data_IF_315124628975
#
_entry.id   IF_315124628975
#
_cell.length_a   1.000
_cell.length_b   1.000
_cell.length_c   1.000
_cell.angle_alpha   90.00
_cell.angle_beta   90.00
_cell.angle_gamma   90.00
#
_symmetry.space_group_name_H-M   'P 1'
#
loop_
_entity.id
_entity.type
_entity.pdbx_description
1 polymer ?
#
# COMPACT_ATOMS: atom_id res chain seq x y z
N UNK A 1 7.67 -17.14 -28.01
CA UNK A 1 6.98 -17.40 -27.12
C UNK A 1 5.18 -18.48 -27.84
N UNK A 2 5.18 -18.91 -27.91
CA UNK A 2 3.90 -19.61 -28.59
C UNK A 2 2.45 -19.16 -27.17
N UNK A 3 1.33 -18.85 -27.80
CA UNK A 3 0.37 -18.37 -26.53
C UNK A 3 -0.16 -20.09 -26.03
N UNK A 4 -0.06 -19.56 -24.65
CA UNK A 4 -0.40 -20.57 -23.88
C UNK A 4 -2.18 -20.69 -23.95
N UNK A 5 -2.85 -21.32 -24.25
CA UNK A 5 -4.19 -22.27 -23.65
C UNK A 5 -4.73 -21.98 -22.59
N UNK A 6 -5.56 -20.74 -22.69
CA UNK A 6 -5.87 -21.35 -20.73
C UNK A 6 -7.18 -22.23 -20.91
N UNK A 7 -6.89 -23.25 -20.39
CA UNK A 7 -8.11 -24.72 -20.51
C UNK A 7 -9.19 -24.13 -19.68
N UNK A 8 -10.32 -23.88 -19.43
CA UNK A 8 -11.37 -24.47 -18.61
C UNK A 8 -11.60 -23.83 -17.71
N UNK A 9 -12.37 -22.60 -17.41
CA UNK A 9 -12.57 -22.33 -16.20
C UNK A 9 -13.31 -23.48 -15.18
N UNK A 10 -13.10 -23.46 -14.29
CA UNK A 10 -13.49 -24.40 -13.05
C UNK A 10 -14.61 -23.66 -12.32
N UNK A 11 -15.96 -23.80 -12.50
CA UNK A 11 -17.31 -23.08 -12.03
C UNK A 11 -16.59 -22.94 -10.38
N UNK A 12 -16.59 -21.55 -9.78
CA UNK A 12 -16.14 -21.05 -8.50
C UNK A 12 -17.22 -22.00 -7.62
N UNK A 13 -16.68 -22.62 -6.51
CA UNK A 13 -17.34 -23.29 -5.24
C UNK A 13 -17.55 -22.08 -5.13
N UNK A 14 -18.59 -22.47 -4.17
CA UNK A 14 -19.31 -21.65 -3.51
C UNK A 14 -18.84 -21.51 -1.83
N UNK A 15 -18.67 -19.96 -1.48
CA UNK A 15 -17.41 -20.08 -0.68
C UNK A 15 -17.96 -20.81 0.80
N UNK A 16 -16.65 -21.10 1.20
CA UNK A 16 -16.37 -22.57 2.39
C UNK A 16 -16.86 -21.10 3.28
N UNK A 17 -17.44 -21.51 4.09
CA UNK A 17 -18.01 -20.46 5.53
C UNK A 17 -16.62 -20.67 6.55
N UNK A 18 -15.88 -21.35 6.19
CA UNK A 18 -14.35 -21.28 7.00
C UNK A 18 -13.23 -21.68 6.09
N UNK A 19 -12.32 -21.33 6.71
CA UNK A 19 -11.29 -21.42 5.89
C UNK A 19 -9.58 -20.98 6.57
N UNK A 20 -8.82 -21.78 6.20
CA UNK A 20 -7.72 -22.02 7.00
C UNK A 20 -6.74 -20.66 7.42
N UNK A 21 -6.90 -19.84 5.60
CA UNK A 21 -6.18 -18.88 5.57
C UNK A 21 -7.15 -17.60 4.75
N UNK A 22 -6.89 -16.53 5.66
CA UNK A 22 -8.16 -15.47 4.74
C UNK A 22 -7.43 -14.41 4.86
N UNK A 23 -7.22 -13.63 3.38
CA UNK A 23 -6.50 -12.38 2.58
C UNK A 23 -7.13 -11.33 2.70
N UNK A 24 -7.11 -9.66 3.41
CA UNK A 24 -7.59 -8.71 3.66
C UNK A 24 -6.96 -7.79 2.57
N UNK A 25 -7.15 -7.89 1.55
CA UNK A 25 -6.32 -6.20 0.40
C UNK A 25 -5.52 -7.63 -0.24
N UNK A 26 -5.40 -6.43 -1.53
CA UNK A 26 -5.21 -6.68 -3.07
C UNK A 26 -4.13 -6.01 -3.39
N UNK A 27 -2.86 -5.41 -2.55
CA UNK A 27 -1.75 -5.14 -3.01
C UNK A 27 -0.93 -6.26 -3.60
N UNK A 28 0.55 -5.51 -3.51
CA UNK A 28 2.04 -6.59 -3.57
C UNK A 28 2.00 -7.32 -2.54
N UNK A 29 1.65 -7.03 -0.85
CA UNK A 29 1.92 -7.80 0.11
C UNK A 29 0.76 -9.01 0.32
N UNK A 30 -0.79 -8.63 -0.47
CA UNK A 30 -1.59 -9.34 -0.35
C UNK A 30 -1.87 -10.94 -1.43
N UNK A 31 -1.29 -10.58 -2.72
CA UNK A 31 -0.94 -11.51 -3.70
C UNK A 31 0.13 -12.17 -3.48
N UNK A 32 1.22 -11.44 -2.65
CA UNK A 32 2.17 -12.41 -2.24
C UNK A 32 2.01 -13.56 -0.99
N UNK A 33 1.12 -12.99 -0.30
CA UNK A 33 0.83 -13.73 0.36
C UNK A 33 0.34 -14.89 -0.14
N UNK A 34 -0.98 -14.56 -0.80
CA UNK A 34 -1.71 -15.76 -1.65
C UNK A 34 -1.14 -16.59 -2.09
N UNK A 35 0.05 -16.07 -3.03
CA UNK A 35 0.59 -16.68 -4.00
C UNK A 35 1.33 -18.05 -2.98
N UNK A 36 1.93 -18.02 -1.83
CA UNK A 36 2.78 -18.45 -1.05
C UNK A 36 2.18 -19.51 -0.33
N UNK A 37 0.70 -19.00 0.21
CA UNK A 37 -0.23 -19.64 1.24
C UNK A 37 -0.87 -20.72 -0.08
N UNK A 38 -1.48 -20.37 -0.89
CA UNK A 38 -1.67 -20.82 -2.00
C UNK A 38 -1.16 -22.35 -2.51
N UNK A 39 0.64 -22.02 -2.67
CA UNK A 39 1.61 -23.32 -3.01
C UNK A 39 2.04 -24.18 -1.70
N UNK A 40 1.37 -23.69 -0.43
CA UNK A 40 1.42 -24.23 0.58
C UNK A 40 0.58 -25.31 0.95
N UNK A 41 -0.73 -25.26 -0.35
CA UNK A 41 -1.90 -26.06 -0.45
C UNK A 41 -2.88 -25.73 0.96
N UNK A 42 -2.51 -24.39 1.45
CA UNK A 42 -3.66 -23.69 2.21
C UNK A 42 -5.18 -23.26 1.82
N UNK A 43 -5.52 -23.60 0.54
CA UNK A 43 -6.19 -22.85 -0.38
C UNK A 43 -6.80 -21.45 0.02
N UNK A 44 -6.33 -20.54 0.20
CA UNK A 44 -6.52 -19.30 0.47
C UNK A 44 -7.20 -18.23 0.03
N UNK A 45 -7.76 -17.45 0.37
CA UNK A 45 -9.34 -17.24 -0.07
C UNK A 45 -8.75 -15.34 0.23
N UNK A 46 -8.61 -14.48 -0.83
CA UNK A 46 -8.60 -12.79 -0.89
C UNK A 46 -9.59 -12.49 -0.98
N UNK A 47 -10.10 -11.18 -0.12
CA UNK A 47 -10.96 -10.18 -0.39
C UNK A 47 -10.11 -9.27 -1.23
N UNK A 48 -10.16 -8.97 -2.22
CA UNK A 48 -9.66 -7.84 -3.36
C UNK A 48 -9.88 -6.34 -3.40
N UNK A 49 -11.63 -6.39 -2.44
CA UNK A 49 -12.14 -5.06 -1.79
C UNK A 49 -12.91 -4.70 -3.78
N UNK A 50 -13.65 -3.85 -3.66
CA UNK A 50 -15.04 -3.32 -4.54
C UNK A 50 -14.74 -1.99 -3.91
N UNK A 51 -13.69 -1.22 -4.62
CA UNK A 51 -13.31 0.24 -4.26
C UNK A 51 -13.10 0.22 -2.95
N UNK A 52 -12.29 -0.79 -2.43
CA UNK A 52 -12.38 -0.70 -1.11
C UNK A 52 -11.01 0.52 -0.58
N UNK A 53 -11.25 1.78 0.54
CA UNK A 53 -10.36 2.61 0.46
C UNK A 53 -10.78 3.86 -0.80
N UNK A 54 -11.02 3.45 -1.77
CA UNK A 54 -11.05 4.32 -2.97
C UNK A 54 -10.25 3.83 -3.88
N UNK A 55 -9.73 2.25 -4.00
CA UNK A 55 -9.04 1.74 -4.88
C UNK A 55 -9.31 0.85 -5.54
N UNK A 56 -9.68 0.50 -6.77
CA UNK A 56 -9.84 -0.19 -7.70
C UNK A 56 -8.77 -1.45 -6.99
N UNK A 57 -8.99 -2.77 -6.97
CA UNK A 57 -8.24 -4.01 -6.51
C UNK A 57 -7.41 -4.00 -7.56
N UNK A 58 -5.90 -4.57 -6.48
CA UNK A 58 -4.39 -3.91 -6.94
C UNK A 58 -4.17 -3.32 -5.96
N UNK A 59 -5.27 -2.48 -5.44
CA UNK A 59 -4.26 -1.35 -4.44
C UNK A 59 -3.37 0.35 -5.21
N UNK A 60 -2.78 0.41 -4.83
CA UNK A 60 -2.38 1.96 -4.78
C UNK A 60 -1.48 1.96 -6.51
N UNK A 61 -0.84 0.73 -6.94
CA UNK A 61 -0.28 0.55 -7.69
C UNK A 61 -1.28 0.67 -8.96
N UNK A 62 -2.64 0.20 -9.13
CA UNK A 62 -3.71 1.38 -10.69
C UNK A 62 -3.58 2.33 -10.51
N UNK A 63 -3.09 3.14 -9.93
CA UNK A 63 -3.45 4.92 -9.73
C UNK A 63 -1.93 5.17 -10.18
N UNK A 64 -0.80 4.49 -10.66
CA UNK A 64 0.84 4.88 -10.95
C UNK A 64 0.22 4.76 -12.56
N UNK A 65 1.36 5.35 -13.45
CA UNK A 65 1.60 4.84 -14.88
C UNK A 65 2.53 4.27 -14.44
N UNK A 66 3.49 4.27 -14.48
CA UNK A 66 4.80 3.52 -14.79
C UNK A 66 5.91 2.90 -13.47
N UNK A 67 6.07 1.68 -13.28
CA UNK A 67 6.52 0.72 -12.10
C UNK A 67 8.05 0.72 -12.51
N UNK A 68 8.83 1.42 -12.45
CA UNK A 68 10.52 1.48 -12.66
C UNK A 68 11.62 0.53 -11.65
N UNK A 69 10.99 0.64 -10.61
CA UNK A 69 11.85 0.26 -9.36
C UNK A 69 11.33 -1.12 -8.64
N UNK A 70 10.65 -2.03 -9.25
CA UNK A 70 10.20 -3.34 -9.08
C UNK A 70 11.29 -4.31 -9.77
N UNK A 71 12.06 -5.02 -9.09
CA UNK A 71 12.73 -5.97 -9.83
C UNK A 71 12.57 -7.29 -10.65
N UNK A 72 12.71 -7.35 -12.04
CA UNK A 72 12.24 -8.16 -12.85
C UNK A 72 11.71 -7.51 -14.00
N UNK A 73 11.48 -6.07 -14.12
CA UNK A 73 10.91 -5.50 -15.13
C UNK A 73 11.88 -4.56 -15.73
N UNK A 74 13.16 -5.09 -15.84
CA UNK A 74 14.18 -4.21 -16.73
C UNK A 74 13.92 -2.68 -17.68
N UNK A 75 12.92 -2.98 -18.15
CA UNK A 75 12.21 -1.73 -19.47
C UNK A 75 11.08 -1.10 -18.18
N UNK A 76 11.08 -1.27 -16.88
CA UNK A 76 9.71 -0.90 -16.08
C UNK A 76 8.10 -1.75 -16.67
N UNK A 77 7.09 -1.78 -16.32
CA UNK A 77 5.91 -1.92 -16.16
C UNK A 77 4.81 -0.98 -15.54
N UNK A 78 3.89 -1.10 -16.39
CA UNK A 78 2.49 -0.66 -15.76
C UNK A 78 2.09 -1.00 -14.89
N UNK A 79 1.63 0.21 -14.02
CA UNK A 79 0.96 -0.17 -12.32
C UNK A 79 -0.02 -1.12 -12.24
N UNK A 80 -1.21 -1.02 -13.22
CA UNK A 80 -2.13 -1.68 -13.63
C UNK A 80 -2.03 -3.18 -13.83
N UNK A 81 -0.82 -3.66 -15.12
CA UNK A 81 -0.69 -4.64 -15.63
C UNK A 81 0.48 -5.36 -14.52
N UNK A 82 0.94 -4.75 -13.98
CA UNK A 82 1.77 -5.28 -12.85
C UNK A 82 0.89 -6.31 -11.87
N UNK A 83 -0.21 -5.31 -11.50
CA UNK A 83 -1.50 -5.78 -10.68
C UNK A 83 -1.74 -6.97 -11.40
N UNK A 84 -2.12 -7.14 -12.88
CA UNK A 84 -2.75 -7.92 -13.16
C UNK A 84 -2.22 -9.60 -13.01
N UNK A 85 -0.83 -9.14 -13.66
CA UNK A 85 0.10 -10.43 -13.12
C UNK A 85 0.51 -11.09 -11.89
N UNK A 86 -0.30 -10.30 -10.91
CA UNK A 86 0.29 -10.83 -9.52
C UNK A 86 -1.47 -11.31 -9.16
N UNK A 87 -2.13 -10.98 -9.70
CA UNK A 87 -3.76 -11.31 -9.52
C UNK A 87 -3.80 -13.03 -10.39
N UNK A 88 -3.10 -12.85 -11.86
CA UNK A 88 -2.98 -13.49 -12.64
C UNK A 88 -2.32 -14.81 -11.57
N UNK A 89 -0.74 -14.83 -11.37
CA UNK A 89 0.11 -15.73 -10.72
C UNK A 89 -0.90 -16.50 -9.15
N UNK A 90 -1.60 -15.40 -8.68
CA UNK A 90 -2.75 -15.50 -7.39
C UNK A 90 -3.23 -17.02 -7.89
N UNK A 91 -4.27 -16.46 -8.68
CA UNK A 91 -5.44 -17.31 -9.21
C UNK A 91 -4.50 -18.93 -9.86
N UNK A 92 -3.60 -18.52 -10.88
CA UNK A 92 -2.87 -19.64 -10.81
C UNK A 92 -2.78 -20.64 -10.31
N UNK A 93 -1.88 -20.71 -9.17
CA UNK A 93 -1.70 -21.61 -7.67
C UNK A 93 -3.10 -22.06 -6.88
N UNK A 94 -4.73 -21.25 -7.09
CA UNK A 94 -5.43 -21.64 -6.45
C UNK A 94 -5.85 -21.19 -5.40
N UNK A 95 -5.65 -19.72 -5.45
CA UNK A 95 -6.02 -18.79 -4.20
C UNK A 95 -7.82 -18.52 -4.73
N UNK A 96 -8.53 -18.70 -3.88
CA UNK A 96 -9.70 -18.14 -4.30
C UNK A 96 -10.24 -16.58 -3.75
N UNK A 97 -10.64 -15.64 -4.85
CA UNK A 97 -10.27 -13.90 -5.14
C UNK A 97 -11.64 -13.61 -5.05
N UNK A 98 -11.96 -13.17 -4.09
CA UNK A 98 -13.34 -12.34 -4.16
C UNK A 98 -13.33 -10.75 -4.06
N UNK A 99 -14.12 -10.53 -5.27
CA UNK A 99 -14.20 -8.53 -5.44
C UNK A 99 -15.38 -8.38 -4.31
N UNK A 100 -14.91 -8.36 -3.27
CA UNK A 100 -15.70 -7.58 -2.48
C UNK A 100 -14.79 -7.31 -1.27
N UNK A 101 -15.69 -6.14 -0.29
CA UNK A 101 -14.80 -5.37 0.89
C UNK A 101 -15.43 -6.21 1.94
N UNK A 102 -14.24 -6.48 3.10
CA UNK A 102 -14.76 -7.02 4.10
C UNK A 102 -14.98 -5.52 4.95
N UNK A 103 -16.09 -5.52 5.88
CA UNK A 103 -16.45 -4.33 6.73
C UNK A 103 -16.53 -4.56 8.12
N UNK A 104 -15.95 -5.72 8.36
CA UNK A 104 -16.42 -6.11 9.86
C UNK A 104 -15.24 -7.18 10.14
N UNK A 105 -14.35 -7.03 10.80
CA UNK A 105 -13.84 -8.93 11.77
C UNK A 105 -13.91 -8.62 13.22
N UNK A 106 -14.19 -9.87 13.94
CA UNK A 106 -14.03 -10.03 15.29
C UNK A 106 -13.04 -10.49 15.69
N UNK A 107 -12.01 -10.84 16.59
CA UNK A 107 -10.30 -10.85 16.23
C UNK A 107 -11.08 -11.60 18.11
N UNK A 108 -11.90 -11.58 18.47
CA UNK A 108 -11.84 -11.96 20.16
C UNK A 108 -11.67 -13.18 20.48
N UNK A 109 -12.19 -14.03 19.37
CA UNK A 109 -12.11 -15.68 19.37
C UNK A 109 -12.11 -16.35 18.37
N UNK A 110 -11.08 -17.37 18.50
CA UNK A 110 -10.61 -18.05 17.09
C UNK A 110 -11.46 -19.02 17.19
N UNK A 111 -12.28 -19.99 15.55
CA UNK A 111 -11.78 -19.36 14.74
C UNK A 111 -12.39 -17.65 14.72
N UNK A 112 -11.08 -16.60 14.11
CA UNK A 112 -11.99 -15.50 14.02
C UNK A 112 -12.72 -15.15 12.86
N UNK A 113 -14.04 -14.34 12.83
CA UNK A 113 -15.06 -13.95 12.30
C UNK A 113 -14.93 -12.61 11.69
N UNK A 114 -15.49 -12.83 10.08
CA UNK A 114 -15.50 -11.70 9.25
C UNK A 114 -16.45 -11.65 8.31
N UNK A 115 -16.97 -10.23 7.87
CA UNK A 115 -18.21 -9.70 7.27
C UNK A 115 -17.57 -9.44 5.97
N UNK A 116 -18.36 -9.24 4.93
CA UNK A 116 -18.20 -8.84 3.61
C UNK A 116 -19.43 -7.61 4.14
N UNK A 117 -19.31 -6.32 3.41
CA UNK A 117 -19.83 -5.00 3.60
C UNK A 117 -21.04 -5.66 2.36
N UNK A 118 -22.10 -4.66 3.55
CA UNK A 118 -23.63 -5.26 3.26
C UNK A 118 -24.64 -6.45 3.89
N UNK A 119 -23.45 -7.24 4.26
CA UNK A 119 -23.75 -8.65 5.24
C UNK A 119 -23.19 -8.42 6.95
N UNK A 120 -23.52 -7.71 7.10
CA UNK A 120 -22.94 -7.32 8.79
C UNK A 120 -23.46 -8.15 9.41
N UNK A 121 -25.41 -8.12 9.62
CA UNK A 121 -25.31 -8.70 10.13
C UNK A 121 -26.36 -9.64 9.79
N UNK A 122 -25.76 -10.80 9.23
CA UNK A 122 -25.50 -12.28 8.57
C UNK A 122 -24.77 -12.92 9.43
N UNK A 123 -24.97 -14.63 9.41
CA UNK A 123 -24.18 -15.44 9.55
C UNK A 123 -22.57 -14.99 9.71
N UNK A 124 -21.50 -14.65 10.44
CA UNK A 124 -20.10 -14.86 10.03
C UNK A 124 -19.40 -15.66 9.09
N UNK A 125 -18.21 -15.28 8.46
CA UNK A 125 -17.53 -16.20 7.71
C UNK A 125 -16.55 -16.73 8.64
N UNK A 126 -15.73 -17.71 8.83
CA UNK A 126 -14.55 -17.94 9.93
C UNK A 126 -13.20 -17.69 9.46
N UNK A 127 -11.96 -17.37 9.54
CA UNK A 127 -10.84 -17.72 9.49
C UNK A 127 -9.76 -18.09 10.70
N UNK A 128 -9.16 -19.20 10.20
CA UNK A 128 -7.65 -19.54 11.54
C UNK A 128 -7.31 -18.63 10.91
N UNK A 129 -6.40 -17.95 10.75
CA UNK A 129 -5.69 -17.53 10.81
C UNK A 129 -5.91 -15.80 9.48
N UNK A 130 -5.81 -14.96 9.73
CA UNK A 130 -6.26 -13.81 9.11
C UNK A 130 -4.91 -12.92 8.69
N UNK A 131 -4.42 -12.53 7.44
CA UNK A 131 -3.75 -11.98 6.76
C UNK A 131 -3.97 -10.35 6.43
N UNK A 132 -3.98 -9.36 7.46
CA UNK A 132 -4.61 -7.77 7.15
C UNK A 132 -3.43 -7.23 6.30
N UNK A 133 -3.72 -7.00 4.80
CA UNK A 133 -2.89 -6.42 3.78
C UNK A 133 -3.57 -5.18 3.21
N UNK A 134 -4.52 -4.32 4.16
CA UNK A 134 -5.33 -3.12 3.48
C UNK A 134 -4.27 -2.14 3.10
N UNK A 135 -3.20 -2.15 2.97
CA UNK A 135 -2.18 -0.90 2.72
C UNK A 135 -2.27 0.35 3.59
N UNK A 136 -2.06 1.55 2.95
CA UNK A 136 -2.09 3.09 3.38
C UNK A 136 -2.66 3.42 2.22
N UNK A 137 -3.14 4.72 2.22
CA UNK A 137 -3.19 5.97 1.04
C UNK A 137 -2.59 7.08 1.55
N UNK A 138 -2.37 7.76 0.45
CA UNK A 138 -0.82 8.84 0.73
C UNK A 138 -2.10 10.34 0.81
N UNK A 139 -1.32 11.15 2.00
CA UNK A 139 -2.86 12.04 1.94
C UNK A 139 -2.60 13.12 0.99
N UNK A 140 -3.74 13.40 0.51
CA UNK A 140 -4.19 14.51 -0.72
C UNK A 140 -4.33 15.79 -0.24
N UNK A 141 -4.43 16.79 -0.70
CA UNK A 141 -4.45 18.45 -0.16
C UNK A 141 -5.82 18.47 -1.00
N UNK A 142 -6.78 17.90 -2.07
CA UNK A 142 -7.40 17.95 -2.62
C UNK A 142 -7.67 19.60 -2.92
N UNK A 143 -6.80 20.50 -3.91
CA UNK A 143 -6.43 21.92 -4.01
C UNK A 143 -7.47 21.47 -5.42
N UNK A 144 -7.91 22.92 -5.77
CA UNK A 144 -8.35 23.02 -7.37
C UNK A 144 -7.45 23.13 -8.51
N UNK A 145 -8.00 21.90 -9.37
CA UNK A 145 -6.88 21.36 -10.16
C UNK A 145 -6.17 20.56 -10.16
N UNK A 146 -6.22 19.75 -9.01
CA UNK A 146 -5.51 18.63 -8.82
C UNK A 146 -5.73 17.43 -9.03
N UNK A 147 -6.89 16.96 -9.39
CA UNK A 147 -7.18 16.15 -10.39
C UNK A 147 -7.06 16.00 -11.33
N UNK A 148 -6.78 17.22 -11.89
CA UNK A 148 -6.51 17.10 -13.57
C UNK A 148 -5.11 16.89 -13.84
N UNK A 149 -4.38 17.10 -12.74
CA UNK A 149 -2.90 16.77 -13.08
C UNK A 149 -2.22 16.01 -12.20
N UNK A 150 -2.80 15.06 -11.07
CA UNK A 150 -2.75 14.03 -10.40
C UNK A 150 -1.84 12.77 -11.45
N UNK A 151 -0.89 12.48 -11.35
CA UNK A 151 -0.22 11.64 -12.29
C UNK A 151 0.11 12.45 -13.70
N UNK A 152 -0.25 13.90 -13.88
CA UNK A 152 0.19 14.47 -14.79
C UNK A 152 1.35 16.06 -13.92
N UNK A 153 1.64 15.30 -13.15
CA UNK A 153 2.66 16.48 -12.68
C UNK A 153 2.78 16.62 -11.59
N UNK A 154 1.49 16.19 -10.66
CA UNK A 154 1.09 16.02 -8.94
C UNK A 154 1.28 14.34 -8.78
N UNK A 155 2.52 14.19 -7.55
CA UNK A 155 2.62 12.76 -6.94
C UNK A 155 2.69 12.98 -5.29
N UNK A 156 2.33 11.77 -5.26
CA UNK A 156 2.84 11.81 -3.79
C UNK A 156 3.63 10.43 -3.35
N UNK A 157 4.89 10.03 -4.19
CA UNK A 157 5.70 9.45 -4.31
C UNK A 157 7.38 10.06 -4.67
N UNK A 158 7.66 11.10 -4.18
CA UNK A 158 9.16 11.26 -5.00
C UNK A 158 10.02 10.43 -5.33
N UNK A 159 10.61 9.33 -4.63
CA UNK A 159 11.31 8.20 -5.00
C UNK A 159 10.53 7.85 -5.89
N UNK A 160 8.85 7.18 -6.50
CA UNK A 160 8.70 6.54 -7.57
C UNK A 160 9.29 7.17 -8.56
N UNK A 161 8.50 8.79 -8.93
CA UNK A 161 8.68 9.57 -9.67
C UNK A 161 9.34 10.00 -10.09
N UNK A 162 10.00 10.69 -8.65
CA UNK A 162 11.37 11.71 -9.13
C UNK A 162 12.34 11.50 -10.41
N UNK A 163 12.48 10.79 -11.08
CA UNK A 163 13.56 10.24 -12.13
C UNK A 163 12.54 10.38 -13.80
N UNK A 164 11.06 10.32 -13.64
CA UNK A 164 10.48 10.19 -14.82
C UNK A 164 11.11 11.92 -15.50
N UNK A 165 10.91 11.24 -16.96
CA UNK A 165 11.52 12.54 -17.95
C UNK A 165 10.65 13.90 -17.86
N UNK A 166 9.65 14.21 -17.16
CA UNK A 166 8.77 15.36 -16.83
C UNK A 166 9.00 16.01 -15.58
N UNK A 167 10.01 15.43 -15.19
CA UNK A 167 10.71 16.32 -14.16
C UNK A 167 12.08 16.60 -14.32
N UNK A 168 12.42 16.28 -15.32
CA UNK A 168 14.18 16.63 -15.25
C UNK A 168 14.88 17.91 -15.49
N UNK A 169 15.40 18.95 -14.31
CA UNK A 169 15.88 19.55 -14.92
C UNK A 169 14.87 20.58 -15.24
N UNK A 170 13.34 20.69 -14.22
CA UNK A 170 12.47 21.24 -13.45
C UNK A 170 12.41 21.84 -12.55
N UNK A 171 11.84 23.02 -11.99
CA UNK A 171 11.28 23.21 -11.05
C UNK A 171 10.00 22.48 -10.27
N UNK A 172 10.66 22.16 -9.16
CA UNK A 172 9.85 21.22 -8.27
C UNK A 172 9.59 21.35 -6.75
N UNK A 173 8.42 21.60 -6.65
CA UNK A 173 7.67 21.73 -5.42
C UNK A 173 7.51 20.34 -4.62
N UNK A 174 7.82 20.24 -2.58
CA UNK A 174 7.14 19.53 -2.22
C UNK A 174 6.62 20.36 -1.44
N UNK A 175 5.50 19.47 -0.33
CA UNK A 175 4.35 19.79 0.51
C UNK A 175 4.59 19.26 1.72
N UNK A 176 5.52 20.08 2.91
CA UNK A 176 5.14 19.11 4.03
C UNK A 176 6.72 20.07 4.93
N UNK A 177 6.27 19.38 6.17
CA UNK A 177 7.55 20.15 7.25
C UNK A 177 8.23 19.06 8.01
N UNK A 178 7.64 17.67 7.84
CA UNK A 178 8.56 16.85 8.77
C UNK A 178 9.71 15.86 8.06
N UNK A 179 10.17 15.50 8.55
CA UNK A 179 11.44 14.35 7.85
C UNK A 179 11.31 14.06 6.36
N UNK A 180 10.00 13.20 6.44
CA UNK A 180 9.63 13.07 4.99
C UNK A 180 9.82 13.73 4.33
N UNK A 181 9.31 14.94 4.65
CA UNK A 181 9.24 16.21 3.19
C UNK A 181 10.60 16.86 3.04
N UNK A 182 11.59 16.65 4.09
CA UNK A 182 13.25 17.20 3.62
C UNK A 182 13.73 15.79 3.35
N UNK A 183 13.33 14.98 3.12
CA UNK A 183 14.41 14.05 2.74
C UNK A 183 13.40 13.68 1.28
N UNK A 184 12.30 13.64 0.89
CA UNK A 184 12.15 13.73 -0.34
C UNK A 184 12.37 15.09 -1.37
N UNK A 185 12.05 16.08 -0.34
CA UNK A 185 13.12 17.33 -1.29
C UNK A 185 14.67 16.91 -1.63
N UNK A 186 15.49 16.45 -0.92
CA UNK A 186 16.42 15.97 -0.73
C UNK A 186 16.62 14.92 -2.07
N UNK A 187 16.06 14.17 -2.61
CA UNK A 187 16.12 13.11 -3.17
C UNK A 187 15.60 14.14 -4.76
N UNK A 188 14.49 14.83 -4.39
CA UNK A 188 14.30 15.58 -5.64
C UNK A 188 15.78 15.94 -6.43
N UNK A 189 16.21 16.56 -5.65
CA UNK A 189 17.10 17.54 -6.20
C UNK A 189 18.42 17.06 -7.18
N UNK A 190 18.45 15.35 -6.86
CA UNK A 190 18.70 14.34 -7.95
C UNK A 190 18.80 15.09 -9.35
N UNK A 191 17.13 15.04 -9.41
CA UNK A 191 16.43 15.28 -11.00
C UNK A 191 15.96 16.78 -11.32
N UNK A 192 15.38 17.59 -10.40
CA UNK A 192 14.96 18.92 -10.48
C UNK A 192 16.19 19.50 -10.60
N UNK A 193 15.38 20.77 -11.64
CA UNK A 193 16.63 21.80 -11.70
C UNK A 193 16.92 22.87 -10.18
N UNK A 194 15.68 23.29 -9.07
CA UNK A 194 15.45 23.40 -8.20
C UNK A 194 14.27 22.88 -7.39
N UNK A 195 13.94 22.95 -6.34
CA UNK A 195 13.08 22.16 -5.14
C UNK A 195 12.29 23.24 -4.18
N UNK A 196 11.22 23.98 -4.54
CA UNK A 196 10.66 24.25 -3.47
C UNK A 196 9.87 23.63 -2.07
N UNK A 197 10.51 24.15 -0.74
CA UNK A 197 9.34 23.51 -0.16
C UNK A 197 8.59 24.11 0.84
N UNK A 198 7.02 23.95 0.22
CA UNK A 198 5.77 24.66 0.94
C UNK A 198 5.77 24.14 2.74
N UNK A 199 6.17 24.72 2.92
CA UNK A 199 6.16 24.81 4.77
C UNK A 199 4.55 25.33 5.51
N UNK A 200 3.57 25.00 5.94
CA UNK A 200 2.47 25.82 6.50
C UNK A 200 3.00 26.10 7.56
N UNK A 201 3.66 26.49 8.64
CA UNK A 201 4.38 26.28 9.70
C UNK A 201 5.85 27.71 9.01
N UNK A 202 6.37 28.46 10.60
CA UNK A 202 7.54 29.07 10.54
C UNK A 202 8.33 28.18 11.14
N UNK A 203 8.02 27.05 11.09
CA UNK A 203 9.26 26.13 11.81
C UNK A 203 9.12 24.49 11.24
N UNK A 204 10.13 23.84 11.08
CA UNK A 204 9.82 22.04 10.60
C UNK A 204 9.64 21.72 11.77
N UNK A 205 8.90 21.27 11.50
CA UNK A 205 8.86 19.21 12.54
C UNK A 205 10.01 18.25 12.45
N UNK A 206 10.68 18.69 11.45
CA UNK A 206 11.70 17.67 10.91
C UNK A 206 12.76 17.64 12.10
N UNK A 207 13.85 16.30 12.26
CA UNK A 207 14.90 16.40 13.17
C UNK A 207 16.00 17.65 12.70
N UNK A 208 16.30 18.37 13.53
CA UNK A 208 17.35 19.10 13.63
C UNK A 208 18.17 18.91 12.15
N UNK A 209 18.94 17.69 12.49
CA UNK A 209 19.76 17.40 11.20
C UNK A 209 19.19 17.35 9.99
N UNK A 210 17.76 16.87 9.62
CA UNK A 210 17.60 17.34 8.49
C UNK A 210 16.96 18.41 7.89
N UNK A 211 16.70 19.16 8.94
CA UNK A 211 16.20 20.61 8.88
C UNK A 211 17.19 21.42 8.62
N UNK A 212 18.14 20.95 8.73
CA UNK A 212 19.65 21.82 8.78
C UNK A 212 20.49 21.29 7.31
N UNK A 213 20.16 20.22 6.86
CA UNK A 213 20.31 19.40 5.59
C UNK A 213 19.88 20.17 4.18
N UNK A 214 18.37 20.08 4.36
CA UNK A 214 17.79 20.63 3.49
C UNK A 214 17.61 21.99 3.37
N UNK A 215 17.43 22.66 4.31
CA UNK A 215 17.92 24.55 4.43
C UNK A 215 19.46 24.65 3.64
N UNK A 216 20.72 23.98 3.76
CA UNK A 216 21.68 24.19 3.29
C UNK A 216 21.69 23.91 2.09
N UNK A 217 21.30 23.19 1.20
CA UNK A 217 21.01 22.21 0.02
C UNK A 217 20.97 24.02 -0.62
N UNK A 218 21.76 24.09 -1.91
CA UNK A 218 21.97 24.99 -2.70
C UNK A 218 20.34 25.12 -4.03
N UNK A 219 20.14 23.91 -4.03
CA UNK A 219 18.98 23.77 -5.00
C UNK A 219 17.28 23.81 -4.25
N UNK A 220 17.18 24.11 -3.20
CA UNK A 220 16.22 24.21 -2.02
C UNK A 220 16.00 26.00 -1.66
N UNK A 221 14.51 25.60 -1.74
CA UNK A 221 13.99 26.68 -0.98
C UNK A 221 13.46 26.47 -0.29
N UNK A 222 12.97 26.96 1.05
CA UNK A 222 11.99 26.54 1.84
C UNK A 222 11.37 27.69 1.88
N UNK A 223 9.48 27.56 1.59
CA UNK A 223 8.89 29.39 1.52
C UNK A 223 8.11 28.54 2.94
N UNK A 224 8.46 29.38 3.65
CA UNK A 224 7.51 29.62 5.14
C UNK A 224 6.18 29.79 4.97
N UNK A 225 5.59 29.08 5.82
CA UNK A 225 4.24 30.11 6.06
C UNK A 225 3.12 30.07 4.16
N UNK A 226 3.79 28.82 3.58
CA UNK A 226 3.24 28.92 2.34
C UNK A 226 2.16 27.51 2.35
N UNK A 227 1.01 27.57 1.66
CA UNK A 227 0.36 26.29 1.22
C UNK A 227 0.06 26.85 -0.36
N UNK A 228 -0.03 25.52 -0.66
CA UNK A 228 -0.70 25.48 -2.42
C UNK A 228 -2.28 26.02 -2.12
N UNK A 229 -2.88 26.55 -3.13
CA UNK A 229 -4.25 26.89 -3.12
C UNK A 229 -4.45 26.53 -4.55
N UNK A 230 -4.02 26.55 -5.76
CA UNK A 230 -4.42 26.27 -6.70
C UNK A 230 -3.01 25.23 -7.68
N UNK A 231 -3.56 23.65 -8.67
CA UNK A 231 -2.46 23.30 -9.27
C UNK A 231 -2.98 23.92 -10.97
N UNK A 232 -1.94 24.89 -11.43
CA UNK A 232 -2.33 25.31 -12.88
C UNK A 232 -1.46 24.43 -13.72
N UNK A 233 -2.15 24.61 -15.65
CA UNK A 233 -0.90 23.42 -16.42
C UNK A 233 -1.79 24.09 -17.48
N UNK A 234 -1.26 23.51 -18.49
CA UNK A 234 -1.61 23.68 -19.78
C UNK A 234 -2.86 22.56 -20.10
N UNK A 235 -3.86 22.02 -19.25
CA UNK A 235 -4.51 20.96 -19.27
C UNK A 235 -4.00 19.63 -19.56
N UNK A 236 -2.37 19.49 -19.79
CA UNK A 236 -2.12 18.21 -19.90
C UNK A 236 -1.27 18.29 -18.93
N UNK A 237 -0.31 18.91 -18.88
CA UNK A 237 0.54 18.71 -17.64
C UNK A 237 0.58 19.89 -16.73
N UNK A 238 1.06 19.56 -15.13
CA UNK A 238 1.32 20.93 -14.51
C UNK A 238 2.30 21.67 -14.72
N UNK A 239 2.20 23.05 -15.25
CA UNK A 239 3.36 23.79 -15.52
C UNK A 239 3.85 25.21 -14.00
N UNK A 240 2.38 25.52 -13.09
CA UNK A 240 2.14 26.58 -12.21
C UNK A 240 1.80 25.84 -11.04
N UNK A 241 1.86 26.39 -9.59
CA UNK A 241 1.26 26.47 -8.31
C UNK A 241 0.57 27.99 -7.76
N UNK A 242 -0.29 28.23 -7.84
CA UNK A 242 -1.14 28.96 -6.94
C UNK A 242 -0.74 29.30 -5.49
N UNK A 243 0.18 29.56 -4.92
CA UNK A 243 0.59 29.33 -3.28
C UNK A 243 0.03 30.82 -2.78
N UNK A 244 -0.33 30.47 -1.20
CA UNK A 244 -0.55 31.34 -0.34
C UNK A 244 0.38 31.58 0.60
N UNK A 245 0.60 32.65 1.23
CA UNK A 245 1.16 32.96 2.68
C UNK A 245 0.15 33.07 3.53
N UNK A 246 0.35 32.40 4.49
CA UNK A 246 -0.44 32.03 6.24
C UNK A 246 -0.83 33.07 6.73
N UNK A 247 0.21 33.97 6.71
CA UNK A 247 0.86 35.60 7.70
C UNK A 247 -0.17 36.29 6.94
N UNK A 248 -0.02 36.39 5.82
CA UNK A 248 0.08 37.85 4.91
C UNK A 248 -1.48 37.53 3.78
N UNK A 249 -1.72 36.16 3.61
CA UNK A 249 -3.12 36.12 2.91
C UNK A 249 -2.20 36.42 1.41
N UNK A 250 -1.13 36.99 1.36
CA UNK A 250 -1.02 37.34 0.07
C UNK A 250 -0.64 35.92 -1.07
N UNK A 251 -1.34 36.00 -2.27
CA UNK A 251 -1.41 34.45 -3.60
C UNK A 251 -0.43 35.30 -4.36
N UNK A 252 0.22 34.32 -4.90
CA UNK A 252 1.09 34.14 -6.15
C UNK A 252 0.84 33.16 -6.77
N UNK A 253 1.82 33.01 -7.89
CA UNK A 253 2.30 31.82 -8.45
C UNK A 253 3.48 31.58 -8.69
N UNK A 254 3.83 30.44 -8.50
CA UNK A 254 5.14 30.13 -8.91
C UNK A 254 5.10 28.90 -9.93
N UNK A 255 6.35 28.84 -10.88
CA UNK A 255 6.70 27.60 -11.73
C UNK A 255 7.07 26.60 -10.69
N UNK A 256 6.32 25.09 -11.32
CA UNK A 256 6.51 24.36 -10.29
C UNK A 256 5.82 23.48 -11.30
N UNK A 257 6.82 22.36 -12.86
CA UNK A 257 6.35 21.15 -13.17
C UNK A 257 6.15 19.60 -12.42
N UNK A 258 6.14 19.87 -10.93
CA UNK A 258 6.16 18.90 -10.17
C UNK A 258 5.50 19.28 -8.90
N UNK A 259 4.22 18.97 -8.73
CA UNK A 259 4.01 18.78 -7.03
C UNK A 259 4.15 17.70 -6.44
N UNK A 260 5.02 17.39 -4.90
CA UNK A 260 4.82 16.00 -4.52
C UNK A 260 4.91 16.33 -3.24
N UNK A 261 3.81 15.50 -2.54
CA UNK A 261 3.07 15.33 -1.23
C UNK A 261 3.49 14.51 -0.09
N UNK A 262 4.31 15.62 0.71
CA UNK A 262 5.23 14.59 1.94
C UNK A 262 4.14 15.33 3.34
N UNK A 263 3.33 14.65 3.05
CA UNK A 263 2.37 14.97 4.18
C UNK A 263 1.75 14.07 4.87
N UNK A 264 2.33 13.02 4.93
CA UNK A 264 1.75 11.44 5.37
C UNK A 264 1.31 10.56 4.55
N UNK A 265 0.85 9.43 5.27
CA UNK A 265 0.00 8.52 4.97
C UNK A 265 -1.30 8.46 6.04
N UNK A 266 -2.22 7.79 5.43
CA UNK A 266 -3.22 7.09 6.31
C UNK A 266 -3.62 5.33 6.24
N UNK A 267 -3.05 4.66 7.34
CA UNK A 267 -3.37 3.04 7.25
C UNK A 267 -4.60 2.83 7.00
N UNK A 268 -4.67 1.77 6.24
CA UNK A 268 -6.24 1.28 6.14
C UNK A 268 -6.36 0.75 7.59
N UNK A 269 -6.40 1.08 8.90
CA UNK A 269 -6.73 0.12 10.10
C UNK A 269 -8.30 -0.08 10.67
N UNK A 270 -8.87 0.91 10.14
CA UNK A 270 -10.26 1.12 10.85
C UNK A 270 -10.78 -0.29 10.74
N UNK A 271 -10.58 -1.48 10.55
CA UNK A 271 -11.04 -2.67 10.32
C UNK A 271 -10.57 -3.45 11.80
N UNK A 272 -9.34 -3.41 12.02
CA UNK A 272 -9.01 -3.94 13.33
C UNK A 272 -8.21 -2.74 14.69
N UNK A 273 -9.15 -1.56 14.25
CA UNK A 273 -8.97 -0.20 15.54
C UNK A 273 -9.58 -1.03 16.59
N UNK A 274 -8.47 -0.64 18.00
CA UNK A 274 -9.41 -1.07 19.04
C UNK A 274 -9.19 -3.04 19.23
N UNK A 275 -9.01 -3.28 18.29
CA UNK A 275 -8.26 -4.84 18.44
C UNK A 275 -6.82 -5.36 18.16
N UNK A 276 -6.40 -4.39 17.44
CA UNK A 276 -5.16 -4.78 17.31
C UNK A 276 -4.02 -3.25 17.87
N UNK A 277 -3.18 -4.04 18.12
CA UNK A 277 -2.04 -2.83 18.87
C UNK A 277 -1.89 -2.00 17.51
N UNK A 278 -1.61 -0.64 17.88
CA UNK A 278 -2.00 0.57 16.52
C UNK A 278 -0.58 1.46 17.02
N UNK A 279 0.03 1.94 16.54
CA UNK A 279 0.92 2.54 16.81
C UNK A 279 0.53 4.74 16.88
N UNK A 280 0.73 5.54 17.07
CA UNK A 280 0.63 6.84 17.26
C UNK A 280 0.39 7.57 15.71
N UNK A 281 -0.01 7.19 14.66
CA UNK A 281 0.19 7.56 13.45
C UNK A 281 -0.76 6.38 12.96
N UNK A 282 -1.29 5.45 13.62
CA UNK A 282 -2.26 4.46 13.33
C UNK A 282 -2.05 3.19 12.51
N UNK A 283 -0.33 2.88 12.41
CA UNK A 283 -0.20 1.49 12.02
C UNK A 283 -0.21 0.58 12.62
N UNK A 284 -0.48 -0.55 12.18
CA UNK A 284 -0.25 -2.03 12.58
C UNK A 284 0.73 -2.24 13.42
N UNK A 285 1.14 -2.75 14.85
CA UNK A 285 2.53 -2.92 15.08
C UNK A 285 2.59 -4.18 15.17
N UNK A 286 3.58 -4.19 14.35
CA UNK A 286 4.07 -5.96 14.00
C UNK A 286 5.44 -6.33 14.82
N UNK A 287 5.45 -7.56 15.26
CA UNK A 287 7.32 -7.54 16.55
C UNK A 287 8.01 -7.52 15.27
N UNK A 288 9.40 -6.60 15.76
CA UNK A 288 10.20 -6.40 14.44
C UNK A 288 10.90 -7.70 13.87
N UNK A 289 11.03 -7.32 12.51
CA UNK A 289 11.40 -8.50 11.66
C UNK A 289 10.44 -9.47 11.16
N UNK A 290 9.27 -9.26 11.72
CA UNK A 290 8.55 -10.36 11.49
C UNK A 290 7.01 -9.74 11.05
N UNK A 291 5.92 -10.48 10.73
CA UNK A 291 4.41 -10.32 10.62
C UNK A 291 3.40 -9.98 11.23
N UNK A 292 4.05 -10.49 12.89
CA UNK A 292 3.25 -10.96 13.93
C UNK A 292 2.48 -10.09 14.21
N UNK A 293 1.48 -9.67 14.72
CA UNK A 293 0.25 -8.66 15.33
C UNK A 293 0.04 -8.81 16.65
N UNK A 294 -0.85 -8.38 17.26
CA UNK A 294 -0.51 -8.58 18.84
C UNK A 294 -1.60 -9.70 19.18
N UNK A 295 -2.21 -10.17 18.15
CA UNK A 295 -2.79 -11.15 18.53
C UNK A 295 -2.59 -12.14 17.43
N UNK A 296 -2.04 -13.26 18.00
CA UNK A 296 -1.28 -14.98 17.93
C UNK A 296 -2.54 -15.19 16.23
N UNK A 297 -1.67 -15.43 15.31
CA UNK A 297 -2.66 -15.68 14.56
C UNK A 297 -3.74 -14.75 13.03
N UNK A 298 -2.91 -13.62 13.81
CA UNK A 298 -3.38 -12.54 13.00
C UNK A 298 -1.86 -11.59 12.39
N UNK A 299 -1.60 -11.50 11.15
CA UNK A 299 -0.43 -11.13 10.72
C UNK A 299 -1.12 -9.89 9.71
N UNK A 300 0.03 -8.81 9.72
CA UNK A 300 -0.07 -7.55 8.85
C UNK A 300 0.70 -7.42 7.97
N UNK A 301 1.17 -7.29 6.81
CA UNK A 301 1.71 -6.78 5.82
C UNK A 301 1.72 -6.09 4.95
N UNK A 302 2.53 -5.34 4.04
CA UNK A 302 2.83 -4.09 3.50
C UNK A 302 2.36 -2.82 4.27
N UNK A 303 2.16 -1.65 3.37
CA UNK A 303 2.22 -0.35 3.86
C UNK A 303 0.83 -0.20 5.40
N UNK A 304 0.41 -1.21 5.34
CA UNK A 304 -0.39 -1.08 6.59
C UNK A 304 0.31 -1.19 7.92
N UNK A 305 1.63 -1.62 8.07
CA UNK A 305 2.31 -1.85 9.12
C UNK A 305 3.73 -1.23 8.48
N UNK A 306 4.37 -0.64 7.24
CA UNK A 306 5.43 0.13 7.00
C UNK A 306 4.89 0.97 6.84
N UNK A 307 5.29 2.23 7.84
CA UNK A 307 5.44 3.64 7.43
C UNK A 307 6.60 3.97 7.18
N UNK A 308 8.05 3.53 7.06
CA UNK A 308 9.39 3.70 6.71
C UNK A 308 9.66 3.72 5.64
N UNK A 309 9.27 2.48 4.59
CA UNK A 309 9.71 2.12 3.24
C UNK A 309 8.71 2.43 2.26
N UNK A 310 7.59 1.88 2.30
CA UNK A 310 6.23 2.20 1.53
C UNK A 310 6.66 2.11 0.15
N UNK A 311 7.18 0.95 0.10
CA UNK A 311 7.24 0.41 -1.55
C UNK A 311 7.05 -1.19 -2.14
N UNK A 312 6.05 -0.89 -3.47
CA UNK A 312 6.01 -2.54 -3.60
C UNK A 312 6.73 -3.26 -3.33
N UNK A 313 8.12 -3.78 -3.33
CA UNK A 313 8.86 -4.78 -3.17
C UNK A 313 9.10 -5.20 -1.61
N UNK A 314 9.15 -4.22 -0.76
CA UNK A 314 9.21 -4.42 0.56
C UNK A 314 7.64 -4.65 0.71
N UNK A 315 6.83 -3.85 0.29
CA UNK A 315 4.90 -4.53 0.56
C UNK A 315 5.34 -6.47 -0.05
N UNK A 316 5.70 -6.72 -1.38
CA UNK A 316 5.61 -8.22 -1.49
C UNK A 316 6.33 -9.02 -0.47
N UNK A 317 7.70 -8.32 -0.02
CA UNK A 317 8.16 -9.47 0.69
C UNK A 317 7.81 -9.43 2.13
N UNK A 318 6.82 -8.81 2.81
CA UNK A 318 6.19 -8.66 4.14
C UNK A 318 5.26 -9.96 3.94
N UNK A 319 4.32 -9.42 2.59
CA UNK A 319 3.35 -10.46 2.05
C UNK A 319 3.91 -12.02 2.53
N UNK A 320 5.10 -12.31 1.88
CA UNK A 320 5.66 -13.43 1.97
C UNK A 320 5.94 -14.08 3.17
N UNK A 321 6.32 -13.04 4.17
CA UNK A 321 6.61 -12.96 5.75
C UNK A 321 5.39 -13.68 6.38
N UNK A 322 4.04 -13.47 6.28
CA UNK A 322 3.10 -13.14 6.36
C UNK A 322 2.14 -14.22 5.91
N UNK A 323 2.91 -15.27 4.94
CA UNK A 323 2.16 -16.26 4.78
C UNK A 323 2.73 -17.32 5.15
N UNK A 324 4.24 -16.98 5.25
CA UNK A 324 4.85 -18.48 5.69
C UNK A 324 4.79 -17.94 7.50
N UNK A 325 4.48 -17.53 8.07
CA UNK A 325 3.87 -17.40 9.25
C UNK A 325 2.81 -17.61 9.82
N UNK A 326 1.53 -17.26 8.94
CA UNK A 326 0.60 -18.29 8.79
C UNK A 326 0.82 -19.51 8.92
N UNK A 327 1.24 -19.99 7.44
CA UNK A 327 1.58 -21.58 7.47
C UNK A 327 2.21 -22.52 8.25
N UNK A 328 3.59 -21.76 9.03
CA UNK A 328 3.89 -22.20 10.09
C UNK A 328 2.61 -22.16 11.56
N UNK A 329 2.33 -21.47 11.83
CA UNK A 329 1.36 -21.36 12.74
C UNK A 329 0.17 -22.59 13.01
N UNK A 330 -0.30 -22.66 11.58
CA UNK A 330 -1.71 -23.96 11.21
C UNK A 330 -0.75 -24.78 11.61
N UNK A 331 0.75 -25.58 10.90
CA UNK A 331 1.17 -26.45 10.90
C UNK A 331 1.57 -26.97 12.82
N UNK A 332 1.50 -26.16 13.13
CA UNK A 332 1.56 -26.23 14.86
C UNK A 332 1.00 -27.13 15.72
N UNK A 333 -0.52 -25.79 14.76
CA UNK A 333 -1.83 -26.23 15.76
C UNK A 333 -2.54 -27.22 14.79
N UNK A 334 -2.26 -28.15 13.96
CA UNK A 334 -2.95 -29.02 12.90
C UNK A 334 -2.64 -30.17 14.33
N UNK A 335 -3.82 -29.97 14.65
CA UNK A 335 -4.11 -31.36 15.43
C UNK A 335 -3.84 -32.72 14.69
N UNK A 336 -3.51 -33.95 15.28
CA UNK A 336 -3.47 -34.66 14.37
C UNK A 336 -4.34 -35.16 14.75
N UNK A 337 -5.21 -35.44 13.61
CA UNK A 337 -6.74 -35.88 13.46
C UNK A 337 -6.62 -37.82 13.35
N UNK A 338 -6.92 -38.95 13.80
CA UNK A 338 -7.02 -40.31 14.04
C UNK A 338 -6.83 -40.78 12.55
N UNK A 339 -6.98 -39.96 11.43
CA UNK A 339 -7.40 -40.07 10.42
C UNK A 339 -5.56 -40.77 9.36
N UNK A 340 -5.05 -39.42 10.26
CA UNK A 340 -3.49 -39.47 9.58
C UNK A 340 -2.74 -40.54 10.40
N UNK A 341 -2.58 -40.95 11.48
CA UNK A 341 -2.15 -42.30 12.03
C UNK A 341 -2.39 -43.48 11.80
N UNK A 342 -2.97 -43.93 10.94
CA UNK A 342 -3.50 -45.26 10.32
C UNK A 342 -2.31 -45.74 9.53
N UNK A 343 -1.59 -46.80 10.43
CA UNK A 343 0.00 -47.44 9.55
C UNK A 343 -0.95 -48.16 8.34
N UNK A 344 0.17 -48.07 7.49
CA UNK A 344 -0.19 -49.02 6.74
C UNK A 344 -0.48 -50.47 6.53
N UNK A 345 -2.10 -50.54 6.54
CA UNK A 345 -2.60 -52.15 6.80
C UNK A 345 -1.40 -52.95 5.92
N UNK A 346 -0.88 -53.97 7.18
CA UNK A 346 0.56 -55.15 6.65
C UNK A 346 -0.08 -55.78 5.83
N UNK A 347 0.42 -56.15 4.51
CA UNK A 347 -0.13 -57.20 3.47
C UNK A 347 0.34 -58.18 4.28
N UNK A 348 -0.62 -59.23 5.18
CA UNK A 348 -0.29 -60.53 5.10
C UNK A 348 -0.85 -61.36 4.00
#
# INVERSE_FOLDING_TARGET
>A
MAPIEVNGGAAAEAPSKHNKVVIIGSGPAGHTAAIYAARANLKPVMFEGMLANGFAAGGQLTTTTDVENFPGFPEGIRGPEMMDLFRAQSVRFGTTIHTETISKVDLSERPFKYWREGEEQGEPETAETLIIATGASAKRMHIPGEETYWQSGISACAVCDGAVPIFRKKPLAVVGGGDSACEEAMYLTKYGSHVYMLVRRDVLRASKVMAKRAMSHPKITVLWNTVPVEAKGDGELLTHLRVKDTKSNEERDIEANGLFYAIGHVPATELVKGQLDLDEDGYIKTRPGTAETSIEGVYAAGDVQDKIYRQAITSASSGCQAALGAERWLSEHETLSREDVQPPVGSE
#
